data_IF_491429863180
#
_entry.id   IF_491429863180
#
_cell.length_a   1.000
_cell.length_b   1.000
_cell.length_c   1.000
_cell.angle_alpha   90.00
_cell.angle_beta   90.00
_cell.angle_gamma   90.00
#
_symmetry.space_group_name_H-M   'P 1'
#
loop_
_entity.id
_entity.type
_entity.pdbx_description
1 polymer ?
#
# COMPACT_ATOMS: atom_id res chain seq x y z
N UNK A 1 5.18 3.87 -12.21
CA UNK A 1 6.95 4.37 -12.58
C UNK A 1 7.19 5.67 -11.78
N UNK A 2 6.62 6.95 -11.54
CA UNK A 2 7.00 7.51 -10.64
C UNK A 2 6.98 7.37 -9.08
N UNK A 3 5.90 6.65 -8.83
CA UNK A 3 5.84 5.87 -7.84
C UNK A 3 6.80 5.04 -6.65
N UNK A 4 7.55 3.96 -7.76
CA UNK A 4 8.29 3.06 -7.36
C UNK A 4 9.58 4.33 -7.39
N UNK A 5 10.18 5.33 -8.50
CA UNK A 5 10.99 6.52 -7.73
C UNK A 5 10.72 6.67 -6.48
N UNK A 6 9.48 7.29 -5.98
CA UNK A 6 9.41 8.19 -4.78
C UNK A 6 9.43 7.35 -3.57
N UNK A 7 9.19 6.01 -3.94
CA UNK A 7 9.89 4.83 -3.05
C UNK A 7 11.55 4.58 -2.83
N UNK A 8 11.66 4.63 -3.96
CA UNK A 8 13.21 3.85 -3.74
C UNK A 8 13.92 5.22 -2.92
N UNK A 9 13.61 6.65 -3.21
CA UNK A 9 14.22 7.65 -2.45
C UNK A 9 14.20 7.83 -1.39
N UNK A 10 12.39 7.59 -0.96
CA UNK A 10 11.88 7.58 0.81
C UNK A 10 12.43 5.94 1.35
N UNK A 11 13.38 4.84 1.14
CA UNK A 11 13.84 3.61 1.62
C UNK A 11 14.84 3.23 1.06
N UNK A 12 15.62 4.50 0.12
CA UNK A 12 17.09 4.44 0.46
C UNK A 12 17.35 3.25 -0.74
N UNK A 13 16.46 2.89 -2.00
CA UNK A 13 16.85 1.76 -2.66
C UNK A 13 16.56 0.26 -2.18
N UNK A 14 15.42 0.15 -0.62
CA UNK A 14 15.74 -0.95 -0.35
C UNK A 14 14.79 -1.36 -1.36
N UNK A 15 15.15 -3.29 -1.30
CA UNK A 15 14.11 -3.89 -2.34
C UNK A 15 12.92 -4.61 -1.84
N UNK A 16 12.95 -4.62 -0.75
CA UNK A 16 12.06 -5.26 0.42
C UNK A 16 11.84 -4.62 1.79
N UNK A 17 10.90 -3.91 2.04
CA UNK A 17 10.45 -3.02 3.17
C UNK A 17 10.22 -3.49 4.07
N UNK A 18 10.77 -3.77 5.49
CA UNK A 18 10.39 -4.48 6.33
C UNK A 18 8.87 -4.44 6.62
N UNK A 19 7.62 -4.81 6.95
CA UNK A 19 6.56 -4.61 7.65
C UNK A 19 6.22 -3.73 8.40
N UNK A 20 6.93 -3.82 9.03
CA UNK A 20 6.45 -2.45 10.72
C UNK A 20 6.71 -0.83 9.66
N UNK A 21 7.72 -1.05 9.05
CA UNK A 21 8.08 0.30 8.02
C UNK A 21 6.79 0.28 7.46
N UNK A 22 6.22 -0.40 6.69
CA UNK A 22 5.27 -0.46 5.74
C UNK A 22 4.05 0.13 6.64
N UNK A 23 3.86 -0.43 7.89
CA UNK A 23 2.57 -0.20 8.61
C UNK A 23 2.66 1.00 9.21
N UNK A 24 4.03 1.62 9.39
CA UNK A 24 4.13 2.67 10.25
C UNK A 24 3.72 4.12 9.24
N UNK A 25 4.63 3.87 7.83
CA UNK A 25 4.45 4.81 6.85
C UNK A 25 2.68 4.83 5.94
N UNK A 26 2.17 3.37 6.10
CA UNK A 26 1.25 4.21 5.02
C UNK A 26 -0.09 3.32 5.83
N UNK A 27 -0.04 2.67 7.11
CA UNK A 27 -1.33 2.31 7.70
C UNK A 27 -1.02 2.34 8.57
N UNK A 28 -1.04 3.75 8.99
CA UNK A 28 -1.26 4.24 10.30
C UNK A 28 -2.01 4.02 11.57
N UNK A 29 -3.29 3.60 11.15
CA UNK A 29 -4.54 3.29 11.87
C UNK A 29 -4.35 1.58 12.29
N UNK A 30 -2.99 1.05 11.34
CA UNK A 30 -3.02 -0.39 11.69
C UNK A 30 -1.89 -0.39 12.89
N UNK A 31 -1.99 -1.89 12.94
CA UNK A 31 -1.17 -2.27 13.86
C UNK A 31 -0.71 -3.28 12.85
N UNK A 32 0.50 -4.02 13.18
CA UNK A 32 1.61 -5.31 11.98
C UNK A 32 0.69 -6.17 12.06
N UNK A 33 0.03 -6.31 13.39
CA UNK A 33 -1.08 -7.94 12.95
C UNK A 33 -2.41 -7.75 12.41
N UNK A 34 -3.12 -6.29 12.90
CA UNK A 34 -4.05 -6.07 12.06
C UNK A 34 -3.86 -6.00 10.55
N UNK A 35 -2.98 -5.21 9.96
CA UNK A 35 -2.81 -5.23 8.77
C UNK A 35 -2.47 -6.95 8.24
N UNK A 36 -1.41 -7.70 9.07
CA UNK A 36 -1.33 -9.40 8.46
C UNK A 36 -2.84 -10.10 7.90
N UNK A 37 -3.63 -9.38 8.61
CA UNK A 37 -5.29 -9.81 8.70
C UNK A 37 -5.53 -9.81 8.04
N UNK A 38 -5.44 -8.44 7.58
CA UNK A 38 -6.47 -7.62 6.13
C UNK A 38 -5.35 -8.66 5.25
N UNK A 39 -4.02 -8.51 4.88
CA UNK A 39 -3.92 -8.62 3.89
C UNK A 39 -4.50 -10.35 3.49
N UNK A 40 -4.23 -11.47 4.64
CA UNK A 40 -4.85 -12.35 4.60
C UNK A 40 -6.22 -12.73 4.19
N UNK A 41 -7.22 -12.09 4.60
CA UNK A 41 -8.70 -12.11 4.79
C UNK A 41 -8.90 -11.13 3.00
N UNK A 42 -7.96 -10.53 2.10
CA UNK A 42 -8.04 -10.42 1.30
C UNK A 42 -8.57 -9.05 0.94
N UNK A 43 -8.40 -8.39 2.32
CA UNK A 43 -9.19 -7.35 2.38
C UNK A 43 -8.41 -5.86 1.45
N UNK A 44 -7.17 -6.52 2.06
CA UNK A 44 -5.43 -4.99 1.78
C UNK A 44 -4.51 -6.20 0.33
N UNK A 45 -4.85 -5.84 -0.68
CA UNK A 45 -4.41 -6.39 -1.97
C UNK A 45 -2.67 -6.11 -2.16
N UNK A 46 -2.30 -6.85 -1.09
CA UNK A 46 -0.62 -6.24 -0.44
C UNK A 46 -0.01 -7.22 -0.63
N UNK A 47 1.05 -7.85 -1.63
CA UNK A 47 1.55 -9.09 -1.20
C UNK A 47 2.87 -8.64 -0.60
N UNK A 48 2.82 -10.06 0.75
CA UNK A 48 3.75 -10.51 1.29
C UNK A 48 5.08 -11.04 1.43
N UNK A 49 6.06 -10.40 1.16
CA UNK A 49 7.66 -11.05 0.96
C UNK A 49 8.35 -11.96 2.49
N UNK A 50 8.21 -13.48 2.22
CA UNK A 50 8.70 -13.72 3.31
C UNK A 50 10.18 -14.42 2.28
N UNK A 51 11.40 -13.88 3.57
CA UNK A 51 12.78 -14.03 3.34
C UNK A 51 12.62 -15.61 3.14
N UNK A 52 12.38 -16.67 3.66
CA UNK A 52 12.16 -17.68 3.67
C UNK A 52 10.64 -18.50 3.57
N UNK A 53 10.80 -19.89 3.71
CA UNK A 53 9.28 -20.55 4.72
C UNK A 53 9.16 -20.61 6.18
N UNK A 54 9.81 -20.16 6.77
CA UNK A 54 9.30 -20.07 7.91
C UNK A 54 8.74 -18.99 8.57
N UNK A 55 7.70 -19.25 9.05
CA UNK A 55 6.53 -18.66 9.67
C UNK A 55 7.15 -17.71 10.46
N UNK A 56 8.51 -17.82 11.11
CA UNK A 56 9.47 -16.97 11.79
C UNK A 56 9.95 -16.20 11.11
N UNK A 57 10.40 -16.33 10.04
CA UNK A 57 11.12 -15.41 8.38
C UNK A 57 10.53 -14.12 8.48
N UNK A 58 11.59 -13.22 8.71
CA UNK A 58 11.71 -11.65 8.44
C UNK A 58 10.37 -11.80 7.00
N UNK A 59 9.19 -11.09 7.43
CA UNK A 59 8.48 -10.30 6.50
C UNK A 59 8.72 -8.54 5.84
N UNK A 60 8.38 -8.69 4.58
CA UNK A 60 8.36 -7.07 4.23
C UNK A 60 7.25 -7.21 3.18
N UNK A 61 7.65 -5.83 2.52
CA UNK A 61 6.96 -5.53 1.23
C UNK A 61 8.00 -5.05 -0.33
N UNK A 62 7.95 -5.92 -1.06
CA UNK A 62 8.97 -5.70 -2.26
C UNK A 62 8.60 -4.27 -2.71
N UNK A 63 9.51 -3.58 -2.79
CA UNK A 63 9.36 -1.91 -3.34
C UNK A 63 8.40 -1.78 -4.65
N UNK A 64 8.26 -3.03 -5.40
CA UNK A 64 7.46 -2.82 -6.79
C UNK A 64 6.43 -3.32 -6.28
N UNK A 65 5.91 -4.13 -5.18
CA UNK A 65 4.46 -4.47 -5.10
C UNK A 65 3.50 -3.20 -4.29
N UNK A 66 4.56 -2.93 -3.31
CA UNK A 66 4.41 -1.18 -2.92
C UNK A 66 3.63 -0.41 -3.81
N UNK A 67 4.62 -0.02 -4.72
CA UNK A 67 4.29 0.71 -5.85
C UNK A 67 3.04 0.72 -6.12
N UNK A 68 2.97 -0.74 -6.79
CA UNK A 68 1.54 -1.20 -7.46
C UNK A 68 0.31 -0.47 -6.46
N UNK A 69 0.36 -1.35 -5.01
CA UNK A 69 -0.81 -1.10 -3.80
C UNK A 69 -1.08 0.27 -4.19
N UNK A 70 -0.16 1.36 -3.87
CA UNK A 70 -0.38 3.17 -3.92
C UNK A 70 -0.89 3.37 -5.03
N UNK A 71 -0.27 2.77 -5.75
CA UNK A 71 -0.73 3.28 -7.42
C UNK A 71 -2.64 2.97 -7.79
N UNK A 72 -2.58 1.54 -7.40
CA UNK A 72 -4.05 1.47 -7.21
C UNK A 72 -5.13 1.94 -6.55
N UNK A 73 -4.73 2.47 -5.24
CA UNK A 73 -5.46 3.20 -4.15
C UNK A 73 -5.51 4.19 -4.61
N UNK A 74 -4.58 5.29 -5.33
CA UNK A 74 -4.42 6.15 -6.15
C UNK A 74 -5.74 6.51 -7.32
N UNK A 75 -5.83 5.33 -8.27
CA UNK A 75 -6.54 5.54 -9.44
C UNK A 75 -8.18 5.18 -8.65
N UNK A 76 -7.95 4.05 -7.86
CA UNK A 76 -9.18 4.01 -7.10
C UNK A 76 -10.06 5.54 -5.91
N UNK A 77 -9.07 6.01 -5.15
CA UNK A 77 -9.27 7.26 -5.22
C UNK A 77 -10.23 8.74 -6.62
N UNK A 78 -9.43 8.26 -7.64
CA UNK A 78 -9.80 9.44 -8.67
C UNK A 78 -11.27 8.97 -9.04
N UNK A 79 -10.97 7.64 -9.45
CA UNK A 79 -12.50 7.53 -10.15
C UNK A 79 -13.64 7.81 -8.59
N UNK A 80 -13.39 7.33 -7.60
CA UNK A 80 -14.21 8.19 -6.80
C UNK A 80 -14.73 9.38 -6.50
N UNK A 81 -13.31 10.16 -6.66
CA UNK A 81 -13.63 11.54 -6.89
C UNK A 81 -14.16 12.46 -8.42
N UNK A 82 -13.92 11.48 -9.33
CA UNK A 82 -14.40 11.59 -10.32
C UNK A 82 -15.77 11.54 -10.72
N UNK A 83 -16.80 10.40 -9.63
CA UNK A 83 -17.61 10.54 -9.40
C UNK A 83 -18.61 11.50 -8.88
N UNK A 84 -17.94 11.52 -7.23
CA UNK A 84 -18.38 12.67 -6.07
C UNK A 84 -18.44 13.74 -6.99
N UNK A 85 -17.28 14.25 -8.45
CA UNK A 85 -17.22 15.51 -8.89
C UNK A 85 -18.25 15.96 -9.55
N UNK A 86 -19.45 14.57 -10.61
CA UNK A 86 -20.26 14.58 -11.17
C UNK A 86 -21.36 15.04 -9.85
N UNK A 87 -21.44 14.47 -9.28
CA UNK A 87 -22.59 15.19 -7.99
C UNK A 87 -22.31 15.99 -7.68
N UNK A 88 -21.25 16.59 -7.21
CA UNK A 88 -20.96 18.11 -6.68
C UNK A 88 -21.00 19.26 -7.85
N UNK A 89 -20.59 19.12 -8.99
CA UNK A 89 -21.06 19.98 -10.09
C UNK A 89 -22.17 20.60 -10.39
N UNK A 90 -23.11 19.36 -10.10
CA UNK A 90 -24.81 19.86 -10.23
C UNK A 90 -25.22 20.37 -8.49
N UNK A 91 -24.31 20.46 -7.42
CA UNK A 91 -24.69 21.02 -6.21
C UNK A 91 -23.97 22.68 -6.46
N UNK A 92 -22.96 23.08 -6.69
CA UNK A 92 -21.87 23.47 -6.90
C UNK A 92 -23.00 24.77 -7.92
N UNK A 93 -23.32 24.17 -9.20
CA UNK A 93 -23.86 25.07 -9.90
C UNK A 93 -25.15 25.93 -9.42
#
# INVERSE_FOLDING_TARGET
>A
MKTLMILMAQYDGLAVIPLDRVCRDYFRHLTVDKLLRKVMSGEVALPITRMEASQKAAKGVHIADLAAYLDQQAEAARHECAQLGSVGEIRTA
#
